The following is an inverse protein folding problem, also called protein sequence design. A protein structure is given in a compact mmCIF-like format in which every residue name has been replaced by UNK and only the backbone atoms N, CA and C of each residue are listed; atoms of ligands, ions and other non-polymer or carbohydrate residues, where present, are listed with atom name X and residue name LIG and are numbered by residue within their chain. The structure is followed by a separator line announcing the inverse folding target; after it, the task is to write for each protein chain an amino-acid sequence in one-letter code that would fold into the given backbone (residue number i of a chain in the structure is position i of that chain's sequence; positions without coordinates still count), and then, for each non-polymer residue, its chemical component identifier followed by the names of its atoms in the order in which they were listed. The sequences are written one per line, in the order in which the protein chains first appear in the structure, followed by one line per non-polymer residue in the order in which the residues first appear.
data_IF_105268830664
#
_entry.id   IF_105268830664
#
_cell.length_a   1.000
_cell.length_b   1.000
_cell.length_c   1.000
_cell.angle_alpha   90.00
_cell.angle_beta   90.00
_cell.angle_gamma   90.00
#
_symmetry.space_group_name_H-M   'P 1'
#
loop_
_entity.id
_entity.type
_entity.pdbx_description
1 polymer ?
#
# COMPACT_ATOMS: atom_id res chain seq x y z
N UNK A 1 29.13 2.14 4.92
CA UNK A 1 27.50 2.07 5.01
C UNK A 1 27.60 0.98 5.85
N UNK A 2 27.88 -0.22 5.04
CA UNK A 2 27.82 -1.65 6.15
C UNK A 2 28.56 -1.83 7.53
N UNK A 3 29.46 -1.44 7.79
CA UNK A 3 30.05 -1.47 9.06
C UNK A 3 29.16 0.05 9.93
N UNK A 4 28.86 0.96 9.42
CA UNK A 4 28.19 1.80 10.11
C UNK A 4 27.05 1.58 10.45
N UNK A 5 26.17 1.03 9.64
CA UNK A 5 25.10 0.89 9.99
C UNK A 5 24.20 -0.48 11.00
N UNK A 6 25.62 -1.18 10.79
CA UNK A 6 25.96 -2.42 12.02
C UNK A 6 26.03 -1.32 13.33
N UNK A 7 27.15 -0.71 12.97
CA UNK A 7 27.32 0.12 14.79
C UNK A 7 26.27 1.04 15.23
N UNK A 8 25.30 1.30 14.24
CA UNK A 8 23.92 2.31 14.70
C UNK A 8 23.00 0.89 15.82
N UNK A 9 23.06 -0.13 14.64
CA UNK A 9 22.03 -1.09 15.16
C UNK A 9 22.43 -1.37 16.64
N UNK A 10 24.36 -1.40 16.92
CA UNK A 10 24.51 -2.05 18.07
C UNK A 10 24.08 -1.05 19.28
N UNK A 11 24.31 -0.12 18.88
CA UNK A 11 24.15 1.61 19.84
C UNK A 11 22.87 1.75 20.11
N UNK A 12 22.08 1.09 19.31
CA UNK A 12 20.00 1.60 19.54
C UNK A 12 19.27 0.71 19.09
N UNK A 13 19.85 -0.73 20.42
CA UNK A 13 19.21 -1.95 20.38
C UNK A 13 17.67 -1.93 20.47
N UNK A 14 17.25 -0.54 21.12
CA UNK A 14 15.72 -0.58 21.91
C UNK A 14 15.02 -0.23 20.64
N UNK A 15 15.36 -0.06 19.66
CA UNK A 15 14.58 0.67 18.08
C UNK A 15 14.49 -0.47 17.45
N UNK A 16 14.72 -2.08 17.70
CA UNK A 16 14.50 -2.92 17.01
C UNK A 16 13.20 -3.32 17.92
N UNK A 17 12.51 -2.61 18.64
CA UNK A 17 10.90 -3.13 19.35
C UNK A 17 10.25 -2.41 18.91
N UNK A 18 10.48 -0.87 18.22
CA UNK A 18 9.72 0.24 18.35
C UNK A 18 9.69 0.74 16.80
N UNK A 19 8.66 0.41 15.97
CA UNK A 19 8.27 1.07 14.87
C UNK A 19 7.62 -0.01 13.93
N UNK A 20 7.47 -1.46 14.80
CA UNK A 20 7.14 -2.85 14.05
C UNK A 20 5.81 -2.38 13.05
N UNK A 21 4.85 -1.79 13.37
CA UNK A 21 3.67 -1.60 12.81
C UNK A 21 2.48 -2.68 12.04
N UNK A 22 3.04 -2.49 10.69
CA UNK A 22 2.59 -3.77 9.50
C UNK A 22 3.44 -4.87 9.23
N UNK A 23 4.74 -4.73 9.59
CA UNK A 23 6.20 -5.04 9.36
C UNK A 23 6.09 -6.90 9.81
N UNK A 24 5.07 -6.96 11.08
CA UNK A 24 5.10 -8.47 11.36
C UNK A 24 4.01 -9.23 10.86
N UNK A 25 3.00 -7.87 10.15
CA UNK A 25 1.64 -8.43 9.77
C UNK A 25 1.13 -8.77 8.55
N UNK A 26 2.11 -7.51 7.54
CA UNK A 26 1.17 -7.41 6.30
C UNK A 26 2.38 -6.87 5.44
N UNK A 27 3.14 -7.81 4.53
CA UNK A 27 4.30 -7.40 3.41
C UNK A 27 4.05 -7.59 2.15
N UNK A 28 4.29 -6.98 0.96
CA UNK A 28 4.62 -6.95 -0.15
C UNK A 28 5.62 -6.65 -0.92
N UNK A 29 5.67 -7.53 -1.64
CA UNK A 29 7.09 -7.36 -2.77
C UNK A 29 6.77 -7.88 -4.33
N UNK A 30 6.51 -6.76 -5.25
CA UNK A 30 6.24 -7.29 -6.70
C UNK A 30 7.52 -8.15 -7.36
N UNK A 31 8.43 -8.25 -6.67
CA UNK A 31 9.40 -8.52 -7.49
C UNK A 31 10.10 -7.85 -8.40
N UNK A 32 11.62 -7.82 -8.74
CA UNK A 32 12.28 -6.95 -9.64
C UNK A 32 13.87 -8.15 -10.47
N UNK A 33 14.48 -7.19 -11.22
CA UNK A 33 15.52 -7.99 -11.55
C UNK A 33 15.43 -9.32 -12.66
N UNK A 34 14.71 -9.12 -13.62
CA UNK A 34 14.59 -10.72 -14.52
C UNK A 34 15.76 -10.80 -14.97
N UNK A 35 16.16 -11.93 -14.92
CA UNK A 35 17.36 -12.31 -15.32
C UNK A 35 17.21 -12.84 -17.18
N UNK A 36 16.00 -13.81 -17.08
CA UNK A 36 15.84 -13.60 -18.55
C UNK A 36 14.74 -12.39 -19.09
N UNK A 37 15.69 -12.03 -20.02
CA UNK A 37 15.04 -10.41 -20.78
C UNK A 37 13.46 -11.05 -21.50
N UNK A 38 12.52 -9.96 -20.92
CA UNK A 38 10.73 -10.09 -20.96
C UNK A 38 10.02 -11.28 -20.35
N UNK A 39 10.98 -11.99 -19.51
CA UNK A 39 10.18 -13.01 -18.56
C UNK A 39 10.17 -12.36 -17.03
N UNK A 40 9.11 -12.02 -16.83
CA UNK A 40 8.68 -11.40 -15.58
C UNK A 40 8.22 -12.76 -14.48
N UNK A 41 8.24 -13.86 -15.04
CA UNK A 41 7.80 -14.65 -14.06
C UNK A 41 9.07 -14.95 -13.11
N UNK A 42 8.25 -15.77 -11.59
CA UNK A 42 9.00 -16.14 -10.39
C UNK A 42 10.40 -16.74 -10.99
N UNK A 43 10.31 -17.60 -12.09
CA UNK A 43 11.80 -18.31 -12.56
C UNK A 43 13.31 -17.23 -12.75
N UNK A 44 12.95 -15.92 -13.64
CA UNK A 44 13.16 -14.54 -14.25
C UNK A 44 13.38 -13.63 -13.01
N UNK A 45 13.01 -13.13 -12.03
CA UNK A 45 13.22 -12.71 -11.14
C UNK A 45 13.89 -12.91 -9.77
N UNK A 46 15.56 -12.16 -10.05
CA UNK A 46 16.10 -12.16 -8.85
C UNK A 46 16.16 -11.37 -7.67
N UNK A 47 15.05 -10.75 -7.41
CA UNK A 47 14.42 -10.37 -6.24
C UNK A 47 12.83 -10.98 -6.09
N UNK A 48 12.40 -11.71 -5.22
CA UNK A 48 11.58 -12.58 -4.97
C UNK A 48 9.95 -11.25 -5.08
N UNK A 49 8.90 -11.74 -5.91
CA UNK A 49 7.88 -11.19 -5.39
C UNK A 49 6.67 -12.17 -4.15
N UNK A 50 5.81 -11.48 -4.21
CA UNK A 50 5.03 -12.40 -3.15
C UNK A 50 4.08 -11.25 -1.76
N UNK A 51 2.94 -11.56 -1.34
CA UNK A 51 2.58 -10.91 -0.41
C UNK A 51 2.43 -11.71 0.67
N UNK A 52 2.40 -10.95 2.16
CA UNK A 52 1.98 -11.89 3.62
C UNK A 52 1.08 -11.29 4.00
N UNK A 53 -0.12 -11.95 4.60
CA UNK A 53 -0.74 -10.98 5.13
C UNK A 53 -1.33 -11.82 6.81
N UNK A 54 -1.86 -11.38 7.67
CA UNK A 54 -2.12 -11.61 8.62
C UNK A 54 -1.02 -12.36 9.45
N UNK A 55 0.40 -11.90 9.19
CA UNK A 55 1.45 -12.41 10.05
C UNK A 55 1.96 -13.93 9.67
N UNK A 56 1.50 -14.51 8.62
CA UNK A 56 1.74 -15.81 7.72
C UNK A 56 2.78 -16.20 7.62
N UNK A 57 3.60 -16.18 7.68
CA UNK A 57 5.38 -16.17 6.51
C UNK A 57 5.25 -17.42 6.34
N UNK A 58 4.47 -18.07 6.72
CA UNK A 58 4.68 -19.37 6.42
C UNK A 58 3.88 -19.49 4.78
N UNK A 59 3.01 -18.86 4.28
CA UNK A 59 2.51 -18.75 3.41
C UNK A 59 2.70 -17.58 2.43
N UNK A 60 3.77 -17.45 1.59
CA UNK A 60 3.50 -16.40 0.61
C UNK A 60 2.45 -16.29 -0.67
N UNK A 61 1.56 -15.61 -1.06
CA UNK A 61 0.53 -15.23 -1.70
C UNK A 61 1.21 -14.67 -2.57
N UNK A 62 1.01 -15.73 -4.17
CA UNK A 62 1.48 -14.75 -5.17
C UNK A 62 0.49 -13.64 -5.45
N UNK A 63 1.42 -12.46 -6.13
CA UNK A 63 0.56 -11.29 -6.58
C UNK A 63 0.66 -11.36 -8.15
N UNK A 64 -0.66 -10.68 -8.50
CA UNK A 64 -1.42 -10.48 -9.84
C UNK A 64 -1.52 -9.07 -9.77
N UNK A 65 -0.97 -8.29 -10.77
CA UNK A 65 -0.97 -6.83 -10.84
C UNK A 65 -2.23 -6.53 -11.90
N UNK A 66 -2.96 -7.42 -12.55
CA UNK A 66 -4.12 -7.20 -13.29
C UNK A 66 -5.34 -7.73 -12.61
N UNK A 67 -5.35 -8.50 -11.65
CA UNK A 67 -6.35 -8.64 -11.23
C UNK A 67 -7.28 -7.64 -10.38
N UNK A 68 -8.42 -7.18 -10.30
CA UNK A 68 -9.09 -6.36 -9.97
C UNK A 68 -9.41 -6.53 -8.57
N UNK A 69 -9.25 -7.82 -8.05
CA UNK A 69 -9.59 -7.94 -6.39
C UNK A 69 -8.59 -7.70 -5.52
N UNK A 70 -7.20 -7.72 -6.37
CA UNK A 70 -5.80 -7.42 -5.24
C UNK A 70 -5.53 -6.28 -4.77
N UNK A 71 -5.14 -5.67 -5.81
CA UNK A 71 -4.23 -4.14 -5.71
C UNK A 71 -5.55 -3.00 -6.12
N UNK A 72 -5.81 -2.19 -4.98
CA UNK A 72 -7.02 -1.14 -5.27
C UNK A 72 -6.59 -0.30 -4.44
N UNK A 73 -7.02 0.93 -4.65
CA UNK A 73 -7.00 2.25 -4.39
C UNK A 73 -8.18 2.96 -3.78
N UNK A 74 -7.95 3.83 -2.66
CA UNK A 74 -9.21 4.50 -2.15
C UNK A 74 -8.85 5.99 -1.44
N UNK A 75 -10.19 6.44 -1.85
CA UNK A 75 -9.76 7.87 -1.95
C UNK A 75 -10.59 9.03 -1.06
N UNK A 76 -11.31 8.13 0.12
CA UNK A 76 -12.02 8.42 1.33
C UNK A 76 -11.20 9.37 1.74
N UNK A 77 -9.98 9.23 2.47
CA UNK A 77 -8.90 10.61 2.92
C UNK A 77 -8.13 10.89 1.93
N UNK A 78 -8.04 11.60 0.47
CA UNK A 78 -7.50 11.62 -0.29
C UNK A 78 -7.93 12.95 -1.07
N UNK A 79 -7.54 13.97 -1.59
CA UNK A 79 -8.08 14.71 -2.68
C UNK A 79 -8.32 14.09 -3.66
N UNK A 80 -9.03 13.24 -4.23
CA UNK A 80 -9.12 12.62 -5.26
C UNK A 80 -11.02 12.54 -5.41
N UNK A 81 -11.47 12.66 -6.38
CA UNK A 81 -13.38 12.06 -6.13
C UNK A 81 -13.24 10.96 -7.46
N UNK A 82 -13.73 9.83 -6.63
CA UNK A 82 -14.47 8.75 -7.24
C UNK A 82 -16.40 8.43 -7.54
N UNK A 83 -16.79 8.43 -8.32
CA UNK A 83 -18.13 8.09 -8.06
C UNK A 83 -18.70 7.22 -7.26
N UNK A 84 -17.82 6.32 -6.51
CA UNK A 84 -18.10 6.02 -4.98
C UNK A 84 -16.68 6.10 -4.51
N UNK A 85 -16.73 6.82 -3.34
CA UNK A 85 -15.64 6.89 -2.47
C UNK A 85 -14.86 5.72 -1.18
N UNK A 86 -16.11 4.91 -1.00
CA UNK A 86 -16.18 3.84 -0.55
C UNK A 86 -15.65 2.68 -0.83
N UNK A 87 -15.48 2.34 -2.13
CA UNK A 87 -15.00 1.75 -2.44
C UNK A 87 -13.40 1.64 -3.47
N UNK A 88 -12.73 0.58 -3.64
CA UNK A 88 -11.32 0.75 -4.18
C UNK A 88 -11.62 -0.12 -5.47
N UNK A 89 -10.89 1.02 -6.09
CA UNK A 89 -11.08 0.79 -7.39
C UNK A 89 -9.17 0.27 -8.16
N UNK A 90 -9.49 -0.57 -9.24
CA UNK A 90 -8.50 -1.00 -9.64
C UNK A 90 -7.71 0.11 -10.87
N UNK A 91 -6.45 0.38 -10.91
CA UNK A 91 -5.62 0.71 -11.52
C UNK A 91 -6.38 1.42 -12.89
N UNK A 92 -6.59 0.02 -13.43
CA UNK A 92 -6.99 -0.03 -15.04
C UNK A 92 -8.71 1.00 -14.67
N UNK A 93 -8.95 0.68 -13.50
CA UNK A 93 -10.50 1.96 -13.84
C UNK A 93 -10.40 3.19 -13.26
N UNK A 94 -9.43 3.54 -12.23
CA UNK A 94 -9.48 4.74 -11.49
C UNK A 94 -8.88 5.84 -13.13
N UNK A 95 -9.88 6.49 -12.95
CA UNK A 95 -9.88 7.72 -13.55
C UNK A 95 -10.32 9.43 -12.68
N UNK A 96 -9.35 9.37 -11.86
CA UNK A 96 -9.76 10.09 -10.75
C UNK A 96 -9.43 11.76 -11.71
N UNK A 97 -10.55 12.84 -11.19
CA UNK A 97 -10.66 14.01 -11.30
C UNK A 97 -9.92 14.76 -10.62
N UNK A 98 -9.05 15.02 -10.80
CA UNK A 98 -8.11 16.50 -9.90
C UNK A 98 -9.17 17.29 -9.11
N UNK A 99 -9.89 17.19 -7.91
CA UNK A 99 -10.58 18.24 -7.52
C UNK A 99 -9.95 19.21 -6.95
N UNK A 100 -10.74 20.32 -7.71
CA UNK A 100 -10.41 21.60 -6.88
C UNK A 100 -11.73 21.63 -6.05
N UNK A 101 -10.93 22.61 -4.87
CA UNK A 101 -11.75 22.13 -3.47
C UNK A 101 -13.54 22.58 -3.55
N UNK A 102 -14.25 21.20 -3.01
CA UNK A 102 -15.25 21.58 -2.85
C UNK A 102 -16.07 22.99 -1.84
N UNK A 103 -16.76 24.06 -2.37
CA UNK A 103 -17.13 24.46 -1.11
C UNK A 103 -17.74 23.87 -0.21
N UNK A 104 -17.46 23.97 1.18
CA UNK A 104 -18.43 23.38 2.24
C UNK A 104 -19.23 23.15 1.91
N UNK A 105 -20.07 21.96 1.98
CA UNK A 105 -21.16 20.98 2.70
C UNK A 105 -21.73 22.40 3.89
N UNK A 106 -22.44 23.09 3.51
CA UNK A 106 -23.28 24.64 4.98
C UNK A 106 -23.11 23.73 6.02
N UNK A 107 -22.51 23.89 7.04
CA UNK A 107 -22.86 23.36 8.31
C UNK A 107 -24.12 23.57 8.25
N UNK A 108 -25.25 22.33 8.95
CA UNK A 108 -26.63 22.74 9.26
C UNK A 108 -26.49 23.43 10.62
N UNK A 109 -27.35 25.03 10.16
CA UNK A 109 -27.33 25.50 11.36
C UNK A 109 -28.32 25.41 12.36
N UNK A 110 -28.57 24.93 13.11
CA UNK A 110 -29.68 24.53 13.91
C UNK A 110 -30.66 25.88 14.27
N UNK A 111 -31.54 25.74 13.07
CA UNK A 111 -32.63 26.88 13.76
C UNK A 111 -33.49 26.12 15.10
N UNK A 112 -33.38 27.04 16.33
CA UNK A 112 -34.13 26.77 17.13
C UNK A 112 -35.74 27.78 17.09
N UNK A 113 -36.63 26.85 17.01
CA UNK A 113 -37.99 27.30 17.24
C UNK A 113 -38.10 27.91 18.39
N UNK A 114 -39.02 29.54 18.15
CA UNK A 114 -39.24 29.62 19.41
C UNK A 114 -40.53 28.90 20.49
#
# INVERSE_FOLDING_TARGET
MIPDALAIGQFNKPWSEIGTGLSDKCVLSYGAFPDIANDFSEKSLLMPGGAVINGDFNNVLPVDLVDPQQVQEFVDHAWYRYPNDQVGVIRSMALPTRGTTPAMSKAAIPTFSS
#
